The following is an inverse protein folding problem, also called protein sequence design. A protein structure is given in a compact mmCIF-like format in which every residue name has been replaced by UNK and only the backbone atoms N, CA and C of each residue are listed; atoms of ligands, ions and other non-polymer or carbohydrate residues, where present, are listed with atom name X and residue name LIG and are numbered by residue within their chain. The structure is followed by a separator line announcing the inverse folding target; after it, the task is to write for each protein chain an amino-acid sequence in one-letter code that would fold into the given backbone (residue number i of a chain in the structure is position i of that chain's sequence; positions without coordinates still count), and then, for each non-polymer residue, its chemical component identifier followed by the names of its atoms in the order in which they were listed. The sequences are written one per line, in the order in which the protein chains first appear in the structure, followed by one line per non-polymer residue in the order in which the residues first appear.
data_IF_604713755963
#
_entry.id   IF_604713755963
#
_cell.length_a   1.000
_cell.length_b   1.000
_cell.length_c   1.000
_cell.angle_alpha   90.00
_cell.angle_beta   90.00
_cell.angle_gamma   90.00
#
_symmetry.space_group_name_H-M   'P 1'
#
loop_
_entity.id
_entity.type
_entity.pdbx_description
1 polymer ?
#
# COMPACT_ATOMS: atom_id res chain seq x y z
N UNK A 1 -6.19 30.12 8.63
CA UNK A 1 -6.54 28.64 8.55
C UNK A 1 -6.74 27.45 9.94
N UNK A 2 -7.58 27.11 10.41
CA UNK A 2 -6.81 25.69 11.74
C UNK A 2 -7.17 24.64 10.42
N UNK A 3 -5.73 23.85 11.48
CA UNK A 3 -5.81 22.84 11.15
C UNK A 3 -6.77 22.14 11.99
N UNK A 4 -7.04 20.60 10.95
CA UNK A 4 -7.88 19.36 11.79
C UNK A 4 -6.97 17.82 11.80
N UNK A 5 -7.05 17.49 13.01
CA UNK A 5 -6.43 16.24 12.99
C UNK A 5 -7.49 15.25 13.24
N UNK A 6 -7.56 13.99 12.10
CA UNK A 6 -8.54 12.76 12.28
C UNK A 6 -7.08 11.68 12.53
N UNK A 7 -8.11 10.56 13.17
CA UNK A 7 -7.37 9.57 14.26
C UNK A 7 -8.03 8.46 13.40
N UNK A 8 -7.49 8.11 12.44
CA UNK A 8 -7.53 6.67 11.44
C UNK A 8 -7.03 5.51 11.65
N UNK A 9 -8.19 4.60 11.93
CA UNK A 9 -7.93 3.53 13.01
C UNK A 9 -7.59 2.28 11.47
N UNK A 10 -6.36 1.72 11.34
CA UNK A 10 -5.48 0.96 10.66
C UNK A 10 -6.71 -0.69 11.08
N UNK A 11 -7.44 -1.72 9.98
CA UNK A 11 -7.52 -2.76 10.40
C UNK A 11 -6.70 -3.71 9.77
N UNK A 12 -6.21 -4.56 10.87
CA UNK A 12 -5.02 -5.84 10.52
C UNK A 12 -5.62 -7.31 11.28
N UNK A 13 -5.84 -7.29 9.81
CA UNK A 13 -6.92 -9.32 10.11
C UNK A 13 -5.60 -9.94 10.58
N UNK A 14 -5.45 -11.09 11.19
CA UNK A 14 -4.51 -12.02 12.02
C UNK A 14 -3.71 -12.29 10.55
N UNK A 15 -2.71 -12.85 10.62
CA UNK A 15 -1.93 -12.95 9.70
C UNK A 15 -1.28 -12.14 9.24
N UNK A 16 -1.96 -10.76 8.81
CA UNK A 16 -1.38 -9.91 7.93
C UNK A 16 -0.09 -8.95 8.77
N UNK A 17 0.43 -8.31 7.97
CA UNK A 17 1.23 -6.92 8.33
C UNK A 17 0.62 -6.22 7.19
N UNK A 18 0.65 -4.72 7.62
CA UNK A 18 0.95 -3.31 7.00
C UNK A 18 1.74 -2.71 6.94
N UNK A 19 1.86 -1.80 5.60
CA UNK A 19 2.84 -0.94 5.50
C UNK A 19 2.31 0.21 4.98
N UNK A 20 3.10 1.08 5.49
CA UNK A 20 2.10 2.44 4.54
C UNK A 20 3.92 3.53 4.74
N UNK A 21 3.14 4.35 3.57
CA UNK A 21 4.29 5.02 2.58
C UNK A 21 3.93 6.63 1.89
N UNK A 22 4.55 7.21 2.14
CA UNK A 22 4.74 8.19 0.97
C UNK A 22 5.37 8.11 -0.05
N UNK A 23 5.31 8.30 -1.46
CA UNK A 23 6.20 7.87 -2.66
C UNK A 23 5.41 9.24 -3.58
N UNK A 24 5.98 9.09 -5.07
CA UNK A 24 5.07 10.30 -5.67
C UNK A 24 5.31 9.68 -7.04
N UNK A 25 4.25 10.20 -8.21
CA UNK A 25 4.21 9.53 -9.33
C UNK A 25 3.65 8.32 -9.51
N UNK A 26 2.82 7.93 -11.13
CA UNK A 26 1.82 6.54 -11.12
C UNK A 26 2.40 5.40 -10.80
N UNK A 27 3.92 5.42 -11.34
CA UNK A 27 4.57 4.10 -11.69
C UNK A 27 5.37 3.50 -10.68
N UNK A 28 4.88 4.20 -9.16
CA UNK A 28 4.78 3.91 -7.78
C UNK A 28 4.34 2.54 -7.43
N UNK A 29 2.93 2.57 -7.65
CA UNK A 29 2.40 0.82 -8.09
C UNK A 29 2.77 0.05 -8.22
N UNK A 30 3.36 -0.24 -9.94
CA UNK A 30 3.91 -1.24 -11.07
C UNK A 30 5.75 -1.13 -10.24
N UNK A 31 6.16 -0.44 -9.85
CA UNK A 31 7.49 -0.54 -9.11
C UNK A 31 7.35 -1.40 -7.89
N UNK A 32 6.23 -1.03 -7.03
CA UNK A 32 6.03 -1.90 -5.69
C UNK A 32 5.35 -3.12 -6.31
N UNK A 33 4.47 -2.89 -7.20
CA UNK A 33 4.51 -5.09 -7.61
C UNK A 33 5.87 -5.88 -7.59
N UNK A 34 6.17 -5.21 -8.74
CA UNK A 34 7.82 -5.70 -9.41
C UNK A 34 8.74 -6.27 -7.64
N UNK A 35 8.76 -4.85 -7.18
CA UNK A 35 9.28 -5.40 -5.46
C UNK A 35 8.93 -6.17 -5.07
N UNK A 36 7.30 -6.14 -4.66
CA UNK A 36 7.10 -7.68 -3.90
C UNK A 36 7.10 -8.95 -4.58
N UNK A 37 6.38 -9.52 -5.47
CA UNK A 37 6.40 -10.07 -6.29
C UNK A 37 7.92 -10.60 -6.59
N UNK A 38 8.71 -9.60 -7.10
CA UNK A 38 10.00 -10.60 -7.15
C UNK A 38 11.20 -11.29 -5.90
N UNK A 39 10.29 -10.81 -4.57
CA UNK A 39 11.09 -11.27 -3.26
C UNK A 39 10.55 -12.22 -2.56
N UNK A 40 9.34 -13.13 -3.20
CA UNK A 40 9.03 -14.68 -2.90
C UNK A 40 8.21 -15.28 -3.42
N UNK A 41 8.63 -16.67 -3.87
CA UNK A 41 6.98 -16.99 -4.27
C UNK A 41 5.71 -17.28 -3.85
N UNK A 42 5.50 -17.42 -2.48
CA UNK A 42 4.48 -17.28 -1.86
C UNK A 42 4.01 -16.36 -1.15
N UNK A 43 4.71 -15.20 -1.19
CA UNK A 43 4.03 -13.57 -0.68
C UNK A 43 2.75 -13.53 -0.93
N UNK A 44 1.81 -13.19 -0.59
CA UNK A 44 0.48 -12.20 -0.90
C UNK A 44 0.36 -11.25 -0.33
N UNK A 45 0.31 -10.42 -1.70
CA UNK A 45 -0.26 -8.63 -1.20
C UNK A 45 -1.28 -8.23 -2.00
N UNK A 46 -1.65 -6.91 -1.56
CA UNK A 46 -2.05 -5.96 -2.12
C UNK A 46 -1.65 -4.77 -1.80
N UNK A 47 -1.92 -3.72 -2.74
CA UNK A 47 -1.31 -2.46 -2.93
C UNK A 47 -2.44 -1.20 -3.43
N UNK A 48 -2.07 -0.02 -2.69
CA UNK A 48 -2.74 1.23 -2.76
C UNK A 48 -2.51 2.01 -2.66
N UNK A 49 -2.19 3.12 -3.68
CA UNK A 49 -1.79 4.12 -4.04
C UNK A 49 -2.50 5.41 -4.58
N UNK A 50 -2.28 6.45 -3.50
CA UNK A 50 -3.60 7.95 -4.03
C UNK A 50 -2.73 8.53 -4.67
N UNK A 51 -3.10 9.02 -6.06
CA UNK A 51 -2.66 9.60 -7.46
C UNK A 51 -3.06 10.85 -6.75
N UNK A 52 -1.83 11.96 -6.24
CA UNK A 52 -2.47 13.14 -5.50
C UNK A 52 -3.00 14.42 -6.98
N UNK A 53 -3.14 14.10 -8.18
CA UNK A 53 -2.93 14.92 -9.19
C UNK A 53 -4.27 14.37 -10.47
N UNK A 54 -4.68 14.83 -11.85
CA UNK A 54 -4.62 14.19 -12.55
C UNK A 54 -6.57 14.23 -12.16
N UNK A 55 -6.17 12.06 -12.04
CA UNK A 55 -7.60 11.77 -12.58
C UNK A 55 -8.03 11.22 -10.57
N UNK A 56 -7.15 11.43 -10.13
CA UNK A 56 -6.73 11.62 -8.81
C UNK A 56 -7.53 10.13 -7.96
N UNK A 57 -7.09 9.01 -8.79
CA UNK A 57 -7.89 7.71 -8.46
C UNK A 57 -6.91 7.07 -7.46
N UNK A 58 -7.35 6.13 -6.33
CA UNK A 58 -6.88 4.66 -6.06
C UNK A 58 -6.40 3.97 -6.92
N UNK A 59 -5.04 4.25 -7.51
CA UNK A 59 -4.17 2.71 -8.26
C UNK A 59 -3.72 1.83 -7.71
N UNK A 60 -3.96 0.95 -7.68
CA UNK A 60 -3.76 -0.55 -7.24
C UNK A 60 -3.19 -1.86 -7.92
N UNK A 61 -2.97 -2.47 -7.16
CA UNK A 61 -2.26 -3.78 -8.14
C UNK A 61 -2.05 -4.93 -6.62
N UNK A 62 -1.48 -6.14 -7.15
CA UNK A 62 -1.24 -7.29 -6.35
C UNK A 62 -1.45 -8.75 -6.70
N UNK A 63 -1.14 -9.82 -6.02
CA UNK A 63 -1.89 -11.34 -6.09
C UNK A 63 -2.75 -11.74 -5.10
N UNK A 64 -3.40 -10.92 -4.66
CA UNK A 64 -4.59 -11.59 -3.63
C UNK A 64 -5.45 -10.63 -3.33
N UNK A 65 -6.72 -10.64 -3.94
CA UNK A 65 -7.81 -9.81 -3.95
C UNK A 65 -8.34 -9.36 -3.18
N UNK A 66 -8.62 -9.57 -1.67
CA UNK A 66 -8.65 -9.48 -0.09
C UNK A 66 -7.78 -8.33 0.35
N UNK A 67 -6.50 -8.30 0.39
CA UNK A 67 -5.40 -8.13 0.18
C UNK A 67 -5.61 -6.29 -0.26
N UNK A 68 -5.70 -6.21 -1.38
CA UNK A 68 -6.07 -5.81 -2.68
C UNK A 68 -7.34 -4.22 -2.19
N UNK A 69 -8.26 -4.77 -1.58
CA UNK A 69 -9.17 -4.66 -1.60
C UNK A 69 -9.18 -4.20 0.12
N UNK A 70 -8.64 -4.58 1.03
CA UNK A 70 -7.98 -4.27 2.25
C UNK A 70 -7.36 -2.44 1.98
N UNK A 71 -6.25 -2.55 1.00
CA UNK A 71 -5.14 -1.32 0.66
C UNK A 71 -6.12 -0.67 0.52
N UNK A 72 -7.17 -1.17 -0.94
CA UNK A 72 -7.85 0.24 -1.30
C UNK A 72 -8.65 0.91 -0.15
N UNK A 73 -9.27 0.22 0.43
CA UNK A 73 -10.20 0.92 1.71
C UNK A 73 -9.81 1.16 2.54
N UNK A 74 -8.51 1.17 3.30
CA UNK A 74 -7.68 2.14 4.11
C UNK A 74 -6.69 3.21 3.68
N UNK A 75 -6.16 3.22 2.43
CA UNK A 75 -6.32 4.28 1.64
C UNK A 75 -7.15 5.46 0.90
N UNK A 76 -8.50 4.67 1.09
CA UNK A 76 -9.43 5.80 1.06
C UNK A 76 -10.14 5.72 2.30
N UNK A 77 -9.77 5.64 3.50
CA UNK A 77 -9.81 5.85 4.71
C UNK A 77 -9.12 7.27 5.02
N UNK A 78 -7.28 7.05 4.49
CA UNK A 78 -6.88 7.88 5.27
C UNK A 78 -6.76 9.26 3.86
N UNK A 79 -7.24 8.99 3.16
CA UNK A 79 -7.82 10.18 1.81
C UNK A 79 -6.33 11.26 1.54
N UNK A 80 -5.28 11.00 2.01
CA UNK A 80 -4.06 11.49 2.09
C UNK A 80 -3.29 11.25 0.52
N UNK A 81 -3.25 12.27 -0.62
CA UNK A 81 -2.69 12.32 -1.48
C UNK A 81 -1.13 11.90 -1.47
N UNK A 82 -0.36 11.08 -2.76
CA UNK A 82 0.74 10.37 -2.75
C UNK A 82 1.03 9.05 -1.18
N UNK A 83 0.14 9.31 -0.97
CA UNK A 83 -0.08 7.68 0.37
C UNK A 83 0.26 6.31 -0.71
N UNK A 84 0.83 5.20 0.17
CA UNK A 84 0.62 4.05 -0.22
C UNK A 84 0.45 2.89 0.93
N UNK A 85 -0.36 2.13 0.70
CA UNK A 85 -0.88 1.33 1.43
C UNK A 85 -0.38 -0.05 0.83
N UNK A 86 0.23 -1.15 1.81
CA UNK A 86 0.66 -2.13 1.13
C UNK A 86 0.06 -3.39 2.49
N UNK A 87 -0.43 -4.45 2.16
CA UNK A 87 -1.18 -5.41 2.76
C UNK A 87 0.05 -6.97 2.77
N UNK A 88 0.49 -7.38 3.87
CA UNK A 88 1.25 -8.75 3.09
C UNK A 88 0.70 -9.43 3.88
N UNK A 89 0.75 -10.89 3.69
CA UNK A 89 0.64 -12.57 4.17
C UNK A 89 1.53 -13.44 3.09
N UNK A 90 1.27 -14.47 4.60
CA UNK A 90 3.08 -15.67 4.33
C UNK A 90 4.30 -14.94 4.27
N UNK A 91 4.19 -13.73 4.71
CA UNK A 91 5.86 -13.08 4.61
C UNK A 91 5.51 -11.95 5.94
N UNK A 92 7.12 -11.56 5.82
CA UNK A 92 6.80 -10.42 7.35
C UNK A 92 7.71 -8.99 5.95
N UNK A 93 7.53 -7.67 6.93
CA UNK A 93 7.61 -6.38 6.49
C UNK A 93 9.76 -6.71 6.12
N UNK A 94 10.24 -7.18 7.36
CA UNK A 94 11.67 -7.27 6.81
C UNK A 94 12.10 -7.75 5.51
N UNK A 95 11.16 -8.95 4.79
CA UNK A 95 11.50 -9.18 3.84
C UNK A 95 11.55 -8.46 2.87
N UNK A 96 10.76 -7.08 2.49
CA UNK A 96 10.40 -6.29 1.73
C UNK A 96 11.36 -4.90 2.00
N UNK A 97 11.09 -4.60 2.94
CA UNK A 97 11.33 -2.90 3.67
C UNK A 97 12.28 -2.77 3.14
N UNK A 98 13.68 -3.41 2.71
CA UNK A 98 14.79 -2.56 2.43
C UNK A 98 14.40 -2.01 0.57
N UNK A 99 13.97 -3.39 0.12
CA UNK A 99 13.62 -2.89 -1.31
C UNK A 99 12.43 -1.79 -1.78
N UNK A 100 11.50 -1.82 -0.70
CA UNK A 100 10.53 -0.70 -0.78
C UNK A 100 11.55 0.65 -0.51
N UNK A 101 12.39 0.95 -0.01
CA UNK A 101 13.15 2.21 0.62
C UNK A 101 13.87 2.54 -0.70
N UNK A 102 14.88 1.46 -1.31
CA UNK A 102 15.59 1.84 -2.51
C UNK A 102 14.46 1.63 -3.79
N UNK A 103 13.01 1.86 -4.12
CA UNK A 103 12.08 1.85 -4.62
C UNK A 103 11.98 3.56 -5.02
#
# INVERSE_FOLDING_TARGET
MSVKIDVVRIDIPEGTNVIIGQSHFIKTVEDLYETLSSSSPNLKFGIAFNEASGKRLIRYDGNDGDLIKLAIEQAKKIGAGHLFVIYLKNGYPINVLNRIKNT
#
